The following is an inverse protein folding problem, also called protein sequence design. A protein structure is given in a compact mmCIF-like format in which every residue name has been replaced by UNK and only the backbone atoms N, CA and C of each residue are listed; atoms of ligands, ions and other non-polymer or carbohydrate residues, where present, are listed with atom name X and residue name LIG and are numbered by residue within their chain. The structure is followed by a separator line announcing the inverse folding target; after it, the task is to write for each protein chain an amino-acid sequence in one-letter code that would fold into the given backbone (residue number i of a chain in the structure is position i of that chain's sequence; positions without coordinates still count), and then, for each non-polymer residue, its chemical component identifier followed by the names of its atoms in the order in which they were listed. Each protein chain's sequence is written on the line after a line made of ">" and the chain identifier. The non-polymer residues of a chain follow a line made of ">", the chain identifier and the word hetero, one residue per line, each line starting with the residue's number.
data_IF_577859268759
#
_entry.id   IF_577859268759
#
_cell.length_a   1.000
_cell.length_b   1.000
_cell.length_c   1.000
_cell.angle_alpha   90.00
_cell.angle_beta   90.00
_cell.angle_gamma   90.00
#
_symmetry.space_group_name_H-M   'P 1'
#
loop_
_entity.id
_entity.type
_entity.pdbx_description
1 polymer ?
#
# COMPACT_ATOMS: atom_id res chain seq x y z
N UNK A 1 -19.79 -22.44 -21.41
CA UNK A 1 -18.93 -22.44 -20.23
C UNK A 1 -18.89 -21.30 -19.47
N UNK A 2 -19.22 -20.94 -18.83
CA UNK A 2 -18.84 -19.27 -17.95
C UNK A 2 -17.57 -19.45 -18.30
N UNK A 3 -16.82 -18.50 -18.65
CA UNK A 3 -15.11 -18.12 -18.27
C UNK A 3 -15.30 -17.25 -16.85
N UNK A 4 -14.75 -18.20 -15.89
CA UNK A 4 -14.99 -18.22 -14.48
C UNK A 4 -13.63 -16.60 -14.71
N UNK A 5 -14.31 -15.47 -14.73
CA UNK A 5 -13.02 -14.67 -14.65
C UNK A 5 -13.13 -14.21 -13.25
N UNK A 6 -11.99 -14.94 -12.53
CA UNK A 6 -11.39 -14.15 -11.42
C UNK A 6 -11.81 -12.84 -11.26
N UNK A 7 -13.18 -12.15 -10.52
CA UNK A 7 -12.79 -10.70 -10.58
C UNK A 7 -12.08 -10.30 -9.12
N UNK A 8 -11.27 -8.60 -9.21
CA UNK A 8 -10.68 -8.19 -8.43
C UNK A 8 -10.93 -6.69 -7.91
N UNK A 9 -10.92 -6.83 -6.24
CA UNK A 9 -11.33 -5.31 -5.89
C UNK A 9 -9.79 -4.94 -5.15
N UNK A 10 -9.16 -3.68 -5.63
CA UNK A 10 -8.50 -2.98 -4.50
C UNK A 10 -9.41 -2.40 -3.69
N UNK A 11 -8.90 -2.92 -2.29
CA UNK A 11 -9.68 -2.29 -1.29
C UNK A 11 -8.50 -0.95 -0.52
N UNK A 12 -8.90 0.14 -1.43
CA UNK A 12 -8.38 1.46 -1.15
C UNK A 12 -9.47 2.60 -0.76
N UNK A 13 -9.01 3.38 0.20
CA UNK A 13 -7.87 3.35 1.38
C UNK A 13 -8.14 2.18 1.74
N UNK A 14 -9.06 0.90 2.32
CA UNK A 14 -9.61 -0.20 2.60
C UNK A 14 -9.30 -0.59 3.70
N UNK A 15 -9.54 -1.60 4.17
CA UNK A 15 -9.95 -2.01 5.44
C UNK A 15 -8.23 -2.19 6.92
N UNK A 16 -7.09 -2.91 5.82
CA UNK A 16 -5.39 -3.35 6.22
C UNK A 16 -4.57 -1.84 6.67
N UNK A 17 -5.55 -1.10 8.07
CA UNK A 17 -5.41 0.08 7.95
C UNK A 17 -4.90 -0.13 9.69
N UNK A 18 -3.64 0.20 10.03
CA UNK A 18 -2.99 -0.61 11.48
C UNK A 18 -3.83 0.46 12.46
N UNK A 19 -4.16 2.05 12.41
CA UNK A 19 -4.95 3.07 13.09
C UNK A 19 -6.18 1.68 13.75
N UNK A 20 -7.19 1.42 13.04
CA UNK A 20 -8.20 1.14 12.98
C UNK A 20 -8.41 -0.58 13.61
N UNK A 21 -7.36 -1.56 13.40
CA UNK A 21 -7.68 -2.63 13.50
C UNK A 21 -6.18 -2.57 15.12
N UNK A 22 -5.28 -1.75 15.41
CA UNK A 22 -4.99 -1.50 16.88
C UNK A 22 -4.71 -0.22 17.27
N UNK A 23 -6.30 0.27 17.46
CA UNK A 23 -6.51 1.29 17.67
C UNK A 23 -5.71 1.50 19.24
N UNK A 24 -5.15 0.53 20.24
CA UNK A 24 -4.15 0.72 21.08
C UNK A 24 -3.51 -0.41 21.13
N UNK A 25 -2.14 -0.31 21.42
CA UNK A 25 -0.85 -1.10 21.20
C UNK A 25 -1.80 -2.25 22.22
N UNK A 26 -1.31 -3.66 21.63
CA UNK A 26 -1.48 -5.01 21.92
C UNK A 26 -3.66 -5.07 22.15
N UNK A 27 -4.14 -4.01 21.61
CA UNK A 27 -5.97 -4.21 21.21
C UNK A 27 -6.52 -4.38 20.15
N UNK A 28 -6.32 -5.73 19.25
CA UNK A 28 -6.91 -5.48 17.86
C UNK A 28 -8.28 -5.94 17.66
N UNK A 29 -8.54 -4.95 16.93
CA UNK A 29 -10.07 -5.26 16.15
C UNK A 29 -10.69 -5.40 14.69
N UNK A 30 -10.76 -6.45 14.49
CA UNK A 30 -11.11 -7.24 13.30
C UNK A 30 -12.55 -6.84 12.66
N UNK A 31 -13.38 -6.64 13.68
CA UNK A 31 -14.73 -6.51 12.89
C UNK A 31 -15.10 -5.94 11.63
N UNK A 32 -14.64 -4.71 11.21
CA UNK A 32 -14.55 -4.35 9.73
C UNK A 32 -14.23 -5.00 8.56
N UNK A 33 -12.49 -5.31 9.04
CA UNK A 33 -11.90 -5.94 8.04
C UNK A 33 -12.54 -7.39 7.63
N UNK A 34 -13.15 -8.22 8.52
CA UNK A 34 -13.76 -9.57 8.65
C UNK A 34 -14.56 -9.56 7.90
N UNK A 35 -15.95 -8.07 8.27
CA UNK A 35 -17.35 -8.46 7.34
C UNK A 35 -16.53 -7.74 5.83
N UNK A 36 -16.00 -7.06 5.62
CA UNK A 36 -15.43 -6.76 4.16
C UNK A 36 -14.65 -8.01 3.55
N UNK A 37 -14.01 -8.72 3.98
CA UNK A 37 -13.43 -9.89 3.36
C UNK A 37 -14.57 -11.05 3.67
N UNK A 38 -15.10 -11.56 4.14
CA UNK A 38 -16.49 -11.98 3.96
C UNK A 38 -17.76 -11.94 3.20
N UNK A 39 -18.03 -10.59 2.89
CA UNK A 39 -19.10 -9.68 1.59
C UNK A 39 -18.65 -9.82 0.49
N UNK A 40 -16.77 -9.67 0.75
CA UNK A 40 -15.95 -9.61 -0.76
C UNK A 40 -16.24 -11.16 -1.26
N UNK A 41 -15.82 -12.11 -0.26
CA UNK A 41 -15.57 -13.49 -1.12
C UNK A 41 -16.78 -14.09 -1.14
N UNK A 42 -18.07 -13.85 -0.40
CA UNK A 42 -19.32 -14.27 -0.86
C UNK A 42 -19.94 -13.59 -2.51
N UNK A 43 -18.72 -13.12 -2.93
CA UNK A 43 -18.74 -12.43 -4.74
C UNK A 43 -17.46 -13.54 -5.42
N UNK A 44 -17.18 -13.84 -4.23
CA UNK A 44 -16.29 -14.46 -5.48
C UNK A 44 -15.21 -13.55 -6.03
N UNK A 45 -14.93 -12.46 -5.39
CA UNK A 45 -13.97 -11.50 -5.77
C UNK A 45 -12.23 -11.86 -4.41
N UNK A 46 -11.10 -11.22 -5.49
CA UNK A 46 -10.32 -11.57 -5.08
C UNK A 46 -9.59 -9.83 -4.33
N UNK A 47 -9.07 -9.89 -3.49
CA UNK A 47 -8.62 -8.61 -2.74
C UNK A 47 -7.66 -8.01 -3.27
N UNK A 48 -6.80 -7.29 -2.99
CA UNK A 48 -5.77 -6.35 -2.70
C UNK A 48 -6.02 -5.40 -1.75
N UNK A 49 -5.03 -6.30 -0.48
CA UNK A 49 -5.17 -4.67 0.43
C UNK A 49 -4.13 -4.04 0.09
N UNK A 50 -4.44 -2.62 0.13
CA UNK A 50 -3.47 -1.30 0.38
C UNK A 50 -3.31 -1.14 2.02
N UNK A 51 -1.94 -1.76 2.56
CA UNK A 51 -1.56 -2.18 3.83
C UNK A 51 -1.26 -0.18 4.32
N UNK A 52 -1.89 -0.02 5.56
CA UNK A 52 -1.67 1.50 6.06
C UNK A 52 -0.40 1.45 7.20
N UNK A 53 0.86 1.97 7.53
CA UNK A 53 1.61 1.67 8.24
C UNK A 53 1.82 2.45 9.87
N UNK A 54 0.21 3.31 9.91
CA UNK A 54 0.09 4.30 10.90
C UNK A 54 -0.93 3.65 11.47
N UNK A 55 -0.51 4.26 12.70
CA UNK A 55 -1.66 4.12 14.25
C UNK A 55 -0.85 5.24 14.75
N UNK A 56 -2.05 6.37 15.66
CA UNK A 56 -2.03 7.30 16.14
C UNK A 56 -1.14 7.32 17.83
N UNK A 57 -1.09 6.11 18.19
CA UNK A 57 -0.67 5.77 19.84
C UNK A 57 0.85 5.67 19.37
N UNK A 58 1.28 5.03 18.39
CA UNK A 58 2.67 5.35 17.91
C UNK A 58 3.43 5.90 17.23
N UNK A 59 2.37 6.91 16.64
CA UNK A 59 3.28 8.11 15.92
C UNK A 59 3.39 9.24 16.90
N UNK A 60 2.45 9.00 17.60
CA UNK A 60 2.54 10.21 19.17
C UNK A 60 3.86 9.75 19.55
N UNK A 61 4.12 8.84 19.41
CA UNK A 61 5.68 8.64 20.63
C UNK A 61 7.18 9.50 20.31
N UNK A 62 7.15 9.60 18.62
CA UNK A 62 8.54 10.14 17.57
C UNK A 62 7.95 11.47 16.66
N UNK A 63 7.02 11.04 16.20
CA UNK A 63 6.19 11.95 14.63
C UNK A 63 5.65 12.94 14.99
N UNK A 64 5.54 14.32 16.51
CA UNK A 64 5.28 14.99 17.41
C UNK A 64 5.33 16.38 16.15
N UNK A 65 6.30 16.00 15.83
CA UNK A 65 6.83 17.31 14.94
C UNK A 65 6.05 16.95 13.21
N UNK A 66 5.86 16.15 12.74
CA UNK A 66 4.98 16.27 11.60
C UNK A 66 3.92 16.85 12.26
N UNK A 67 3.11 17.20 10.53
CA UNK A 67 1.75 18.03 10.49
C UNK A 67 0.83 17.24 11.17
N UNK A 68 0.35 17.48 12.30
CA UNK A 68 -1.31 16.87 12.46
C UNK A 68 -2.37 17.07 11.33
N UNK A 69 -2.65 16.57 10.53
CA UNK A 69 -3.91 16.43 9.63
C UNK A 69 -4.89 15.44 10.02
N UNK A 70 -6.47 16.50 9.55
CA UNK A 70 -7.46 15.71 9.99
C UNK A 70 -7.69 14.24 9.52
N UNK A 71 -8.43 13.34 9.74
CA UNK A 71 -8.86 12.15 9.66
C UNK A 71 -9.68 12.25 9.00
N UNK A 72 -10.46 13.17 7.81
CA UNK A 72 -11.50 13.07 7.06
C UNK A 72 -11.20 13.04 5.33
N UNK A 73 -10.60 11.61 5.59
CA UNK A 73 -10.69 11.07 3.98
C UNK A 73 -12.08 10.89 3.81
N UNK A 74 -12.64 11.47 2.74
CA UNK A 74 -14.14 11.33 2.26
C UNK A 74 -14.73 12.29 1.94
N UNK A 75 -15.47 12.92 1.73
CA UNK A 75 -16.33 14.30 1.36
C UNK A 75 -17.51 14.05 2.11
N UNK A 76 -17.77 12.85 2.83
CA UNK A 76 -18.43 12.41 3.89
C UNK A 76 -18.20 11.50 4.57
N UNK A 77 -18.54 11.90 6.01
CA UNK A 77 -18.04 11.23 7.30
C UNK A 77 -18.86 9.78 7.35
N UNK A 78 -17.71 8.85 7.49
CA UNK A 78 -18.61 7.65 6.96
C UNK A 78 -18.28 7.05 5.81
N UNK A 79 -17.81 7.34 4.44
CA UNK A 79 -16.86 6.76 3.26
C UNK A 79 -15.24 5.89 3.57
N UNK A 80 -14.90 6.82 4.35
CA UNK A 80 -13.68 5.23 4.68
C UNK A 80 -13.39 5.63 6.40
N UNK A 81 -12.42 4.65 6.67
CA UNK A 81 -12.35 4.35 7.86
C UNK A 81 -11.02 5.45 8.37
N UNK A 82 -10.76 6.13 9.80
CA UNK A 82 -10.00 7.03 10.05
C UNK A 82 -8.41 6.10 9.33
N UNK A 83 -7.78 7.15 9.29
CA UNK A 83 -6.39 6.89 9.31
C UNK A 83 -5.67 7.89 10.48
N UNK A 84 -4.55 7.83 10.59
CA UNK A 84 -4.00 8.28 11.57
C UNK A 84 -3.35 9.32 11.45
N UNK A 85 -3.19 10.76 12.32
CA UNK A 85 -3.18 11.84 12.25
C UNK A 85 -2.11 12.27 11.45
N UNK A 86 -0.88 11.46 11.95
CA UNK A 86 0.13 11.66 11.53
C UNK A 86 0.67 10.13 10.49
N UNK A 87 1.31 10.25 9.59
CA UNK A 87 1.64 9.49 8.54
C UNK A 87 3.04 9.21 8.28
N UNK A 88 3.96 9.34 9.25
CA UNK A 88 5.46 9.12 9.20
C UNK A 88 5.41 7.96 9.31
N UNK A 89 7.05 7.48 9.30
CA UNK A 89 7.09 6.07 9.37
C UNK A 89 7.06 5.45 10.89
N UNK A 90 6.78 4.25 10.90
CA UNK A 90 6.61 3.77 12.77
C UNK A 90 7.67 4.17 13.41
N UNK A 91 7.13 4.46 14.67
CA UNK A 91 7.96 4.63 15.30
C UNK A 91 8.62 3.59 16.57
N UNK A 92 7.86 2.69 16.64
CA UNK A 92 8.05 1.09 17.18
C UNK A 92 8.10 0.12 15.81
N UNK A 93 9.17 0.06 15.29
CA UNK A 93 9.18 -1.12 13.98
C UNK A 93 9.12 -2.26 14.10
N UNK A 94 8.99 -2.83 15.66
CA UNK A 94 8.70 -4.35 15.95
C UNK A 94 7.25 -4.05 16.55
N UNK A 95 7.08 -3.27 16.73
CA UNK A 95 5.04 -3.25 16.76
C UNK A 95 4.75 -3.69 15.45
N UNK A 96 4.89 -2.54 14.63
CA UNK A 96 4.83 -2.93 13.13
C UNK A 96 4.44 -4.16 12.58
N UNK A 97 6.27 -4.93 13.08
CA UNK A 97 5.94 -6.12 12.34
C UNK A 97 4.84 -6.77 13.18
N UNK A 98 4.52 -7.11 14.24
CA UNK A 98 3.71 -7.56 15.34
C UNK A 98 2.43 -7.66 14.69
N UNK A 99 1.86 -6.03 14.35
CA UNK A 99 0.75 -5.98 13.49
C UNK A 99 0.38 -6.53 12.28
N UNK A 100 1.43 -6.57 11.41
CA UNK A 100 1.60 -7.39 9.87
C UNK A 100 1.85 -8.84 9.87
N UNK A 101 2.50 -9.61 10.84
CA UNK A 101 2.55 -10.60 11.14
C UNK A 101 1.20 -11.30 12.10
N UNK A 102 0.16 -10.37 12.19
CA UNK A 102 -1.08 -10.99 13.06
C UNK A 102 -2.26 -10.99 11.73
N UNK A 103 -1.66 -9.57 10.99
CA UNK A 103 -2.73 -9.15 9.30
C UNK A 103 -2.63 -10.40 8.95
N UNK A 104 -1.41 -10.56 8.43
CA UNK A 104 -1.49 -12.23 7.35
C UNK A 104 -1.46 -13.06 8.17
N UNK A 105 -1.24 -13.75 9.35
CA UNK A 105 -1.90 -15.30 10.12
C UNK A 105 -3.26 -15.07 9.80
N UNK A 106 -3.78 -13.69 10.14
CA UNK A 106 -5.67 -14.05 9.84
C UNK A 106 -6.29 -14.26 8.87
N UNK A 107 -5.05 -13.95 7.74
CA UNK A 107 -5.79 -14.12 6.36
C UNK A 107 -5.09 -14.91 5.27
N UNK A 108 -4.05 -15.80 6.31
CA UNK A 108 -3.32 -17.09 5.03
C UNK A 108 -3.67 -18.23 4.57
N UNK A 109 -4.73 -18.56 5.53
CA UNK A 109 -5.63 -19.68 5.26
C UNK A 109 -4.85 -21.09 5.32
N UNK A 110 -3.72 -20.82 6.56
CA UNK A 110 -3.07 -22.34 6.40
C UNK A 110 -3.93 -23.28 7.99
N UNK A 111 -4.95 -22.68 8.53
CA UNK A 111 -5.81 -23.14 9.51
C UNK A 111 -5.59 -23.24 10.59
N UNK A 112 -4.58 -21.99 10.91
CA UNK A 112 -4.16 -21.71 12.41
C UNK A 112 -4.21 -20.47 12.48
N UNK A 113 -4.93 -19.33 13.70
CA UNK A 113 -5.16 -17.77 13.71
C UNK A 113 -6.21 -17.52 12.62
N UNK A 114 -6.44 -17.98 11.58
CA UNK A 114 -7.48 -17.72 10.33
C UNK A 114 -8.75 -16.92 11.00
N UNK A 115 -9.25 -16.00 9.73
CA UNK A 115 -10.82 -15.41 10.08
C UNK A 115 -11.81 -16.66 10.44
N UNK A 116 -12.80 -16.71 10.59
CA UNK A 116 -13.46 -17.66 10.72
C UNK A 116 -14.53 -17.46 9.52
N UNK A 117 -14.87 -19.00 8.67
CA UNK A 117 -14.99 -18.20 7.52
C UNK A 117 -14.97 -18.05 6.35
N UNK A 118 -13.20 -17.47 6.72
CA UNK A 118 -12.38 -17.60 5.51
C UNK A 118 -12.54 -18.76 3.97
N UNK A 119 -13.29 -17.96 3.21
CA UNK A 119 -13.10 -18.96 2.28
C UNK A 119 -12.07 -18.92 1.08
N UNK A 120 -11.50 -18.09 0.83
CA UNK A 120 -9.75 -18.24 -0.05
C UNK A 120 -8.91 -17.40 0.95
N UNK A 121 -7.49 -17.17 0.60
CA UNK A 121 -6.54 -16.69 1.62
C UNK A 121 -6.40 -15.19 0.49
N UNK A 122 -6.00 -14.60 1.51
CA UNK A 122 -5.60 -12.88 0.77
C UNK A 122 -4.00 -13.45 0.70
N UNK A 123 -3.56 -13.27 -0.65
CA UNK A 123 -2.75 -13.15 -0.93
C UNK A 123 -1.84 -12.10 -1.64
N UNK A 124 -2.50 -10.92 -1.52
CA UNK A 124 -1.74 -9.80 -2.26
C UNK A 124 -2.01 -8.29 -1.47
N UNK A 125 -0.65 -7.60 -1.16
CA UNK A 125 -0.52 -6.80 0.07
C UNK A 125 0.23 -5.57 -0.63
N UNK A 126 -0.67 -4.57 -1.01
CA UNK A 126 0.00 -3.33 -1.38
C UNK A 126 0.73 -2.40 -0.19
N UNK A 127 1.83 -1.91 0.22
CA UNK A 127 2.67 -1.67 1.54
C UNK A 127 2.51 0.02 0.81
N UNK A 128 1.42 0.84 1.59
CA UNK A 128 1.21 2.13 1.46
C UNK A 128 0.66 2.78 0.22
N UNK A 129 0.59 4.04 -0.32
CA UNK A 129 -0.22 4.98 -1.39
C UNK A 129 0.94 5.83 -1.54
N UNK A 130 0.81 6.29 -2.92
CA UNK A 130 1.51 7.57 -3.65
C UNK A 130 2.83 8.37 -2.66
N UNK A 131 3.57 7.50 -2.11
CA UNK A 131 4.38 8.36 -0.76
C UNK A 131 4.95 9.51 -1.03
N UNK A 132 5.21 9.50 -2.21
CA UNK A 132 5.94 10.64 -3.41
C UNK A 132 4.76 11.90 -3.54
N UNK A 133 3.72 11.53 -2.99
CA UNK A 133 2.51 12.68 -3.36
C UNK A 133 2.14 13.87 -2.13
N UNK A 134 3.44 14.52 -2.14
CA UNK A 134 3.67 15.45 -0.94
C UNK A 134 3.21 14.48 0.47
N UNK A 135 2.87 15.66 1.58
CA UNK A 135 2.29 14.93 2.89
C UNK A 135 0.78 14.85 2.93
N UNK A 136 0.34 13.97 2.05
CA UNK A 136 -0.83 13.56 1.50
C UNK A 136 -1.09 12.09 2.15
N UNK A 137 -0.39 11.37 1.60
CA UNK A 137 -0.50 9.86 2.27
C UNK A 137 0.72 9.62 3.29
N UNK A 138 1.57 10.33 2.83
CA UNK A 138 3.31 10.04 3.76
C UNK A 138 3.77 11.15 4.12
N UNK A 139 4.23 11.00 5.19
CA UNK A 139 5.01 12.54 5.27
C UNK A 139 6.48 11.76 6.40
N UNK A 140 6.92 11.16 5.42
CA UNK A 140 8.77 10.89 5.81
C UNK A 140 9.40 11.05 4.44
N UNK A 141 10.85 11.17 4.60
CA UNK A 141 11.62 10.47 3.39
C UNK A 141 11.70 9.46 2.78
N UNK A 142 12.37 9.34 1.34
CA UNK A 142 12.53 8.06 0.99
C UNK A 142 13.15 6.66 0.89
N UNK A 143 14.02 6.85 2.41
CA UNK A 143 14.59 6.18 3.02
C UNK A 143 14.11 5.79 4.20
N UNK A 144 12.50 6.31 4.95
CA UNK A 144 11.60 6.11 5.66
C UNK A 144 11.00 5.17 4.97
N UNK A 145 10.68 5.45 3.92
CA UNK A 145 9.25 4.40 3.15
C UNK A 145 10.55 3.14 2.89
N UNK A 146 11.28 3.59 2.14
CA UNK A 146 12.18 2.04 1.50
C UNK A 146 12.18 0.87 3.26
N UNK A 147 12.41 1.93 3.86
CA UNK A 147 12.45 0.95 5.34
C UNK A 147 11.54 0.81 6.09
N UNK A 148 10.11 1.19 5.92
CA UNK A 148 8.92 0.26 5.51
C UNK A 148 8.55 -0.91 4.69
N UNK A 149 8.67 -0.85 3.57
CA UNK A 149 8.98 -1.48 2.33
C UNK A 149 9.36 -3.02 2.80
N UNK A 150 10.97 -2.44 2.75
CA UNK A 150 11.39 -3.76 3.51
C UNK A 150 11.32 -4.51 4.83
N UNK A 151 10.90 -3.70 5.59
CA UNK A 151 10.36 -4.29 6.63
C UNK A 151 9.22 -5.12 6.51
N UNK A 152 8.12 -4.54 5.69
CA UNK A 152 6.87 -5.37 5.35
C UNK A 152 7.01 -7.04 4.22
N UNK A 153 7.71 -6.36 3.17
CA UNK A 153 8.13 -7.35 2.81
C UNK A 153 8.82 -8.75 3.54
N UNK A 154 9.63 -8.52 3.95
CA UNK A 154 10.17 -9.49 4.99
C UNK A 154 9.44 -10.66 6.10
N UNK A 155 8.70 -9.36 6.47
CA UNK A 155 7.50 -10.09 7.74
C UNK A 155 6.76 -10.80 7.24
N UNK A 156 5.78 -10.31 5.63
CA UNK A 156 4.87 -10.60 5.08
C UNK A 156 5.26 -12.13 4.95
N UNK A 157 6.34 -12.40 3.50
CA UNK A 157 7.04 -13.40 3.81
C UNK A 157 7.46 -14.49 4.93
N UNK A 158 7.72 -13.85 5.62
CA UNK A 158 8.27 -14.69 6.62
C UNK A 158 6.95 -15.40 7.09
N UNK A 159 5.73 -14.83 7.44
CA UNK A 159 4.42 -15.47 8.11
C UNK A 159 3.81 -16.03 6.68
N UNK A 160 3.27 -15.53 5.42
CA UNK A 160 3.36 -16.11 4.03
C UNK A 160 3.97 -16.02 3.41
N UNK A 161 4.71 -17.52 2.94
CA UNK A 161 5.61 -17.37 1.79
C UNK A 161 5.08 -17.06 0.37
N UNK A 162 3.67 -17.55 0.34
CA UNK A 162 3.13 -17.81 -1.00
C UNK A 162 2.47 -15.81 -1.24
N UNK A 163 2.61 -15.54 -0.03
CA UNK A 163 2.03 -13.89 -0.55
C UNK A 163 2.81 -13.00 -1.42
N UNK A 164 2.36 -12.15 -2.17
CA UNK A 164 2.63 -11.16 -3.02
C UNK A 164 2.45 -9.89 -2.68
N UNK A 165 3.92 -8.92 -2.45
CA UNK A 165 3.89 -8.03 -2.09
C UNK A 165 3.91 -6.56 -3.30
N UNK A 166 3.07 -6.02 -3.21
CA UNK A 166 3.17 -4.72 -4.28
C UNK A 166 3.90 -3.51 -3.65
N UNK A 167 4.60 -2.95 -4.23
CA UNK A 167 5.18 -1.65 -3.83
C UNK A 167 4.47 0.16 -3.97
N UNK A 168 3.61 0.81 -3.06
CA UNK A 168 2.99 1.84 -3.26
C UNK A 168 3.34 2.37 -4.59
N UNK A 169 2.17 2.59 -5.38
CA UNK A 169 2.72 3.57 -6.64
C UNK A 169 3.26 4.84 -6.09
N UNK A 170 3.91 5.14 -6.99
CA UNK A 170 4.83 6.62 -7.06
C UNK A 170 4.30 7.22 -8.31
N UNK A 171 3.36 7.96 -8.22
CA UNK A 171 3.39 9.20 -9.26
C UNK A 171 4.05 9.94 -10.00
N UNK A 172 5.27 10.20 -9.55
CA UNK A 172 6.28 10.99 -9.71
C UNK A 172 7.33 10.43 -10.40
N UNK A 173 7.13 8.84 -10.51
CA UNK A 173 8.45 8.49 -10.81
C UNK A 173 8.45 8.09 -12.17
N UNK A 174 10.02 8.54 -12.44
CA UNK A 174 10.21 8.88 -13.80
C UNK A 174 9.55 9.80 -14.75
N UNK A 175 8.71 10.93 -14.19
CA UNK A 175 8.39 12.46 -14.33
C UNK A 175 9.96 13.18 -14.14
N UNK A 176 9.87 14.20 -14.79
CA UNK A 176 10.96 15.45 -14.98
C UNK A 176 10.14 16.11 -13.15
N UNK A 177 11.03 16.00 -12.31
CA UNK A 177 10.69 15.81 -10.55
C UNK A 177 10.58 17.32 -11.04
N UNK A 178 10.67 18.12 -11.60
CA UNK A 178 10.25 19.84 -11.49
C UNK A 178 8.67 19.94 -12.47
N UNK A 179 8.39 20.18 -11.28
CA UNK A 179 7.14 20.96 -10.75
C UNK A 179 6.25 20.52 -9.78
N UNK A 180 5.24 20.95 -9.49
CA UNK A 180 4.35 21.12 -8.47
C UNK A 180 3.93 20.37 -7.09
N UNK A 181 4.31 20.36 -5.97
CA UNK A 181 3.54 20.38 -4.93
C UNK A 181 3.98 19.76 -3.26
N UNK A 182 4.28 21.06 -2.73
CA UNK A 182 4.28 20.70 -1.57
C UNK A 182 4.91 19.91 -0.35
N UNK A 183 5.94 18.88 -0.81
CA UNK A 183 7.10 18.58 -0.82
C UNK A 183 8.35 18.36 -1.64
N UNK A 184 9.42 19.35 -1.29
CA UNK A 184 10.73 19.08 -2.38
C UNK A 184 11.73 17.80 -1.88
N UNK A 185 11.25 16.98 -1.07
CA UNK A 185 12.57 15.99 -0.65
C UNK A 185 11.97 14.65 -0.74
N UNK A 186 10.63 14.24 -1.23
CA UNK A 186 10.68 12.37 -1.41
C UNK A 186 11.20 12.22 -2.95
N UNK A 187 12.42 12.08 -2.79
CA UNK A 187 12.83 11.75 -4.96
C UNK A 187 12.67 9.81 -4.94
N UNK A 188 11.07 9.79 -5.70
CA UNK A 188 10.86 8.15 -5.66
C UNK A 188 12.07 7.32 -6.70
N UNK A 189 13.05 7.67 -6.92
CA UNK A 189 14.11 7.34 -7.79
C UNK A 189 15.33 6.59 -6.85
N UNK A 190 15.34 7.39 -5.28
CA UNK A 190 16.01 6.71 -4.61
C UNK A 190 16.03 5.74 -3.60
N UNK A 191 14.74 5.50 -3.95
CA UNK A 191 13.87 4.14 -3.01
C UNK A 191 14.76 2.61 -3.62
N UNK A 192 14.87 2.59 -5.24
CA UNK A 192 15.56 2.08 -5.72
C UNK A 192 16.74 1.87 -5.83
N UNK A 193 17.69 2.88 -5.25
CA UNK A 193 18.90 2.91 -5.49
C UNK A 193 19.25 2.55 -3.79
N UNK A 194 18.55 2.71 -3.05
CA UNK A 194 18.76 1.98 -1.38
C UNK A 194 18.24 0.10 -2.11
N UNK A 195 17.87 0.09 -3.04
CA UNK A 195 17.94 -1.54 -3.05
C UNK A 195 16.17 -2.34 -3.10
N UNK A 196 15.05 -1.56 -3.43
CA UNK A 196 13.76 -1.83 -3.37
C UNK A 196 13.10 -2.32 -4.08
N UNK A 197 14.26 -2.85 -5.53
CA UNK A 197 14.08 -3.89 -5.93
C UNK A 197 13.85 -5.23 -5.62
N UNK A 198 14.30 -5.21 -4.24
CA UNK A 198 14.71 -7.02 -3.59
C UNK A 198 13.15 -7.10 -3.09
N UNK A 199 12.64 -5.89 -2.46
CA UNK A 199 11.28 -5.79 -1.63
C UNK A 199 10.18 -6.01 -1.92
N UNK A 200 9.94 -5.75 -3.24
CA UNK A 200 8.56 -6.22 -3.99
C UNK A 200 8.23 -6.52 -5.04
N UNK A 201 6.97 -7.50 -4.90
CA UNK A 201 7.25 -8.84 -6.25
C UNK A 201 6.51 -7.94 -7.53
N UNK A 202 5.54 -6.94 -7.71
CA UNK A 202 4.63 -6.40 -8.30
C UNK A 202 5.26 -5.22 -8.05
N UNK A 203 5.48 -4.16 -9.00
CA UNK A 203 5.69 -2.34 -9.24
C UNK A 203 4.47 -2.50 -9.34
N UNK A 204 3.84 -1.14 -8.39
CA UNK A 204 2.91 -0.68 -8.83
C UNK A 204 2.88 0.60 -9.69
N UNK A 205 1.53 0.87 -9.80
CA UNK A 205 1.43 2.57 -10.94
C UNK A 205 -0.05 2.79 -10.97
N UNK A 206 -0.28 4.34 -11.34
CA UNK A 206 -1.42 4.77 -10.53
C UNK A 206 -2.38 5.41 -12.28
N UNK A 207 -0.78 5.41 -13.45
CA UNK A 207 -1.16 6.03 -14.86
C UNK A 207 -0.51 5.59 -15.76
N UNK A 208 -0.91 5.50 -17.09
CA UNK A 208 0.32 5.00 -18.27
C UNK A 208 1.01 5.87 -19.16
N UNK A 209 0.77 7.25 -18.42
CA UNK A 209 1.48 8.35 -18.72
C UNK A 209 2.54 8.49 -19.07
N UNK A 210 3.25 7.76 -17.80
CA UNK A 210 4.69 7.52 -17.71
C UNK A 210 5.58 6.20 -17.77
N UNK A 211 4.67 5.55 -18.78
CA UNK A 211 5.16 3.99 -18.92
C UNK A 211 6.66 3.86 -19.83
N UNK A 212 6.88 5.28 -20.52
CA UNK A 212 8.19 4.80 -21.94
C UNK A 212 9.01 5.59 -20.37
N UNK A 213 9.41 6.48 -19.78
CA UNK A 213 10.20 6.67 -19.03
C UNK A 213 10.49 5.87 -18.30
N UNK A 214 9.52 4.90 -17.19
CA UNK A 214 9.39 4.03 -16.60
C UNK A 214 9.84 2.92 -16.58
N UNK A 215 10.37 2.53 -18.22
CA UNK A 215 10.43 1.33 -18.77
C UNK A 215 12.60 1.72 -18.70
N UNK A 216 12.74 2.43 -19.22
CA UNK A 216 13.86 3.19 -18.90
C UNK A 216 14.64 2.71 -17.44
N UNK A 217 13.88 3.51 -16.45
CA UNK A 217 14.37 3.87 -15.66
C UNK A 217 14.39 2.40 -14.60
N UNK A 218 13.64 1.48 -14.78
CA UNK A 218 13.50 0.20 -14.28
C UNK A 218 14.33 -0.66 -14.77
N UNK A 219 15.42 -0.78 -16.19
CA UNK A 219 15.98 -1.66 -16.86
C UNK A 219 17.48 -1.23 -16.15
N UNK A 220 17.47 -0.02 -15.32
CA UNK A 220 18.82 0.43 -14.68
C UNK A 220 18.74 -0.53 -13.09
N UNK A 221 17.21 -0.70 -12.71
CA UNK A 221 17.23 -1.20 -11.31
C UNK A 221 16.93 -2.95 -11.37
N UNK A 222 17.38 -3.42 -12.68
CA UNK A 222 17.13 -5.02 -12.40
C UNK A 222 15.58 -5.43 -12.56
N UNK A 223 14.37 -4.29 -12.39
CA UNK A 223 12.96 -4.32 -11.83
C UNK A 223 12.38 -4.84 -13.53
N UNK A 224 13.08 -4.70 -14.71
CA UNK A 224 12.41 -5.07 -15.70
C UNK A 224 11.76 -5.90 -15.66
N UNK A 225 11.52 -7.23 -15.09
CA UNK A 225 11.29 -8.56 -15.33
C UNK A 225 10.14 -8.75 -14.31
N UNK A 226 9.76 -7.85 -13.43
CA UNK A 226 8.96 -7.90 -12.57
C UNK A 226 7.61 -7.31 -13.26
N UNK A 227 6.07 -8.49 -12.67
CA UNK A 227 5.01 -8.09 -13.08
C UNK A 227 5.11 -6.54 -12.80
N UNK A 228 3.68 -5.47 -13.49
CA UNK A 228 3.22 -4.25 -13.45
C UNK A 228 1.70 -4.27 -13.27
N UNK A 229 1.45 -3.79 -12.27
CA UNK A 229 0.05 -3.71 -12.29
C UNK A 229 -0.44 -1.88 -12.04
N UNK A 230 -1.53 -1.86 -12.81
CA UNK A 230 -2.17 -0.22 -12.82
C UNK A 230 -3.08 -0.61 -11.61
N UNK A 231 -3.04 0.49 -10.75
CA UNK A 231 -4.25 -0.29 -9.26
C UNK A 231 -5.23 0.93 -9.47
N UNK A 232 -5.02 2.48 -10.00
CA UNK A 232 -6.01 3.49 -10.29
C UNK A 232 -5.48 3.95 -11.69
N UNK A 233 -6.61 2.87 -12.79
CA UNK A 233 -6.47 3.35 -13.83
C UNK A 233 -7.19 5.29 -14.21
N UNK A 234 -6.69 6.17 -13.94
CA UNK A 234 -7.78 7.39 -14.04
C UNK A 234 -6.78 8.58 -13.11
N UNK A 235 -5.78 8.36 -12.38
CA UNK A 235 -5.71 9.42 -11.22
C UNK A 235 -4.84 10.79 -12.12
N UNK A 236 -5.12 11.66 -11.85
CA UNK A 236 -4.79 13.53 -12.27
C UNK A 236 -3.99 13.67 -13.31
N UNK A 237 -4.74 13.49 -14.46
CA UNK A 237 -4.08 13.85 -16.09
C UNK A 237 -5.10 13.60 -17.06
N UNK A 238 -5.82 14.91 -16.80
CA UNK A 238 -6.69 15.35 -18.38
C UNK A 238 -6.24 14.37 -19.89
N UNK A 239 -5.90 13.05 -19.78
CA UNK A 239 -6.02 12.34 -21.33
C UNK A 239 -6.56 13.11 -22.52
N UNK A 240 -5.88 14.03 -23.03
CA UNK A 240 -6.13 14.54 -24.40
C UNK A 240 -5.39 13.77 -24.96
N UNK A 241 -6.07 12.38 -25.72
CA UNK A 241 -6.41 11.43 -26.94
C UNK A 241 -4.99 10.59 -26.95
N UNK A 242 -4.96 9.88 -27.23
CA UNK A 242 -4.00 8.75 -27.75
C UNK A 242 -3.61 9.05 -28.74
N UNK A 243 -2.01 9.48 -29.07
CA UNK A 243 -1.54 10.21 -29.62
C UNK A 243 -0.84 8.45 -30.70
N UNK A 244 -1.24 8.56 -31.85
CA UNK A 244 -1.92 7.09 -32.64
C UNK A 244 -0.47 6.54 -32.21
N UNK A 245 -0.47 4.73 -33.17
CA UNK A 245 0.13 4.27 -33.19
C UNK A 245 0.36 4.46 -34.48
N UNK A 246 1.76 4.46 -34.55
CA UNK A 246 2.31 4.24 -35.74
C UNK A 246 3.27 3.44 -35.83
#
# INVERSE_FOLDING_TARGET
>A
ERYSYLSWERAHPGFANWQEIEPRKGEYNWENIDRYVKTTQEKDIQILFTVWPFTDWDQETCNLHLEWQPNDWGKDPGDFLPLAHRKGKPCDMEAYKEFLRRLVERYDGDGSGDMPGLRYTIKYWEIGNEPDLGDAFFQGSAEDYFEILKVSYLTIKKADPTAVVLIAALPCLGAEWKTKGKRHDFNPEEIFELGAAEYFDILNMHSLGHAKNLKNLLSGYNVSDKPIWVTEPGGLGDFKEPVGAE
#
